data_IF_801992994026
#
_entry.id   IF_801992994026
#
_cell.length_a   1.000
_cell.length_b   1.000
_cell.length_c   1.000
_cell.angle_alpha   90.00
_cell.angle_beta   90.00
_cell.angle_gamma   90.00
#
_symmetry.space_group_name_H-M   'P 1'
#
loop_
_entity.id
_entity.type
_entity.pdbx_description
1 polymer ?
#
# COMPACT_ATOMS: atom_id res chain seq x y z
N UNK A 1 5.35 3.87 14.27
CA UNK A 1 5.47 4.21 12.69
C UNK A 1 5.62 5.38 12.02
N UNK A 2 6.98 5.89 11.74
CA UNK A 2 7.13 7.15 10.90
C UNK A 2 6.87 6.89 9.61
N UNK A 3 6.49 8.44 8.99
CA UNK A 3 5.91 8.31 7.54
C UNK A 3 7.38 7.75 6.44
N UNK A 4 8.37 8.27 6.97
CA UNK A 4 9.26 6.86 6.49
C UNK A 4 9.52 5.62 6.00
N UNK A 5 8.89 4.82 7.54
CA UNK A 5 8.64 3.77 7.40
C UNK A 5 7.90 3.09 6.73
N UNK A 6 6.26 4.16 6.79
CA UNK A 6 5.64 3.34 5.82
C UNK A 6 5.80 3.48 4.15
N UNK A 7 6.31 4.61 3.77
CA UNK A 7 6.80 4.38 2.65
C UNK A 7 8.15 3.25 2.23
N UNK A 8 8.59 3.40 2.85
CA UNK A 8 9.75 2.14 3.14
C UNK A 8 9.00 0.51 2.40
N UNK A 9 8.08 0.38 3.62
CA UNK A 9 7.18 -0.96 4.20
C UNK A 9 6.18 -0.75 2.70
N UNK A 10 5.60 0.43 2.43
CA UNK A 10 4.96 0.20 0.76
C UNK A 10 5.90 0.06 -0.42
N UNK A 11 7.27 0.08 -0.28
CA UNK A 11 8.24 -0.37 -1.41
C UNK A 11 8.38 -1.50 -0.99
N UNK A 12 8.31 -2.38 -0.06
CA UNK A 12 9.06 -4.00 0.31
C UNK A 12 7.72 -4.62 0.08
N UNK A 13 6.53 -4.02 0.40
CA UNK A 13 4.85 -4.56 -0.04
C UNK A 13 5.06 -4.84 -1.78
N UNK A 14 5.45 -3.63 -2.30
CA UNK A 14 4.69 -3.80 -3.50
C UNK A 14 5.97 -4.44 -4.56
N UNK A 15 7.05 -4.29 -4.34
CA UNK A 15 8.21 -5.95 -4.79
C UNK A 15 7.73 -7.15 -4.33
N UNK A 16 7.56 -7.08 -3.16
CA UNK A 16 6.72 -8.57 -2.97
C UNK A 16 5.79 -9.13 -3.65
N UNK A 17 4.47 -8.19 -3.98
CA UNK A 17 3.18 -8.69 -4.62
C UNK A 17 3.78 -8.70 -6.08
N UNK A 18 4.68 -7.92 -6.35
CA UNK A 18 5.22 -7.76 -7.95
C UNK A 18 5.73 -8.90 -7.96
N UNK A 19 6.17 -9.91 -7.72
CA UNK A 19 6.90 -10.98 -7.91
C UNK A 19 5.92 -12.07 -7.97
N UNK A 20 4.62 -12.29 -7.35
CA UNK A 20 3.13 -13.16 -7.85
C UNK A 20 2.56 -12.63 -8.67
N UNK A 21 2.49 -11.09 -9.19
CA UNK A 21 1.85 -10.88 -10.16
C UNK A 21 2.58 -11.21 -11.72
N UNK A 22 4.32 -11.30 -11.28
CA UNK A 22 5.08 -12.02 -12.64
C UNK A 22 5.01 -13.68 -12.57
N UNK A 23 4.41 -14.26 -11.37
CA UNK A 23 4.49 -15.24 -11.59
C UNK A 23 3.10 -15.91 -12.12
N UNK A 24 2.15 -15.38 -11.87
CA UNK A 24 0.86 -15.32 -12.07
C UNK A 24 0.11 -14.60 -13.18
N UNK A 25 0.66 -14.09 -13.30
CA UNK A 25 0.16 -13.28 -14.61
C UNK A 25 -1.58 -12.18 -14.72
N UNK A 26 -1.29 -11.91 -13.27
CA UNK A 26 -2.62 -11.46 -12.81
C UNK A 26 -2.58 -10.77 -11.75
N UNK A 27 -2.84 -9.20 -11.73
CA UNK A 27 -3.01 -8.24 -11.04
C UNK A 27 -2.95 -8.91 -9.58
N UNK A 28 -2.86 -7.83 -8.30
CA UNK A 28 -2.91 -8.09 -7.20
C UNK A 28 -4.44 -7.71 -6.58
N UNK A 29 -4.62 -7.02 -7.60
CA UNK A 29 -6.21 -6.58 -7.25
C UNK A 29 -7.33 -8.08 -7.77
N UNK A 30 -6.77 -8.62 -8.94
CA UNK A 30 -8.03 -9.55 -9.37
C UNK A 30 -7.55 -11.02 -8.81
N UNK A 31 -6.44 -11.31 -8.37
CA UNK A 31 -6.15 -11.89 -7.44
C UNK A 31 -6.43 -12.45 -6.33
N UNK A 32 -6.63 -11.26 -5.54
CA UNK A 32 -7.82 -10.54 -4.21
C UNK A 32 -8.81 -10.93 -4.52
N UNK A 33 -9.85 -10.67 -5.40
CA UNK A 33 -10.91 -10.92 -5.89
C UNK A 33 -11.49 -12.43 -5.73
N UNK A 34 -10.26 -12.97 -6.80
CA UNK A 34 -10.73 -14.42 -7.00
C UNK A 34 -10.00 -15.32 -5.53
N UNK A 35 -9.19 -14.83 -4.46
CA UNK A 35 -9.17 -15.64 -3.46
C UNK A 35 -9.83 -15.39 -2.07
N UNK A 36 -10.95 -14.10 -2.36
CA UNK A 36 -11.92 -13.46 -1.58
C UNK A 36 -13.15 -14.70 -1.53
N UNK A 37 -13.36 -14.91 -3.21
CA UNK A 37 -14.69 -15.68 -3.64
C UNK A 37 -14.01 -17.09 -3.03
N UNK A 38 -12.79 -17.56 -2.94
CA UNK A 38 -12.77 -19.08 -2.89
C UNK A 38 -12.84 -20.27 -4.38
N UNK A 39 -12.52 -19.02 -5.21
CA UNK A 39 -11.94 -19.69 -6.85
C UNK A 39 -11.04 -20.47 -7.42
N UNK A 40 -9.84 -19.98 -6.49
CA UNK A 40 -8.64 -20.56 -6.00
C UNK A 40 -8.35 -21.92 -5.87
N UNK A 41 -7.61 -22.55 -6.84
CA UNK A 41 -7.55 -23.88 -6.77
C UNK A 41 -6.55 -24.25 -5.37
N UNK A 42 -6.68 -24.09 -4.16
CA UNK A 42 -5.59 -24.44 -3.08
C UNK A 42 -5.63 -25.24 -2.19
N UNK A 43 -5.98 -27.00 -3.06
CA UNK A 43 -5.91 -27.69 -2.27
C UNK A 43 -4.60 -28.12 -2.08
N UNK A 44 -3.35 -28.17 -2.44
CA UNK A 44 -2.22 -28.22 -2.51
C UNK A 44 -1.83 -27.22 -0.68
N UNK A 45 -1.15 -28.03 0.18
CA UNK A 45 -0.67 -27.51 1.46
C UNK A 45 0.48 -25.86 1.19
N UNK A 46 1.33 -26.16 0.50
CA UNK A 46 2.39 -25.34 -0.36
C UNK A 46 1.40 -23.52 -1.33
N UNK A 47 0.11 -24.73 -2.31
CA UNK A 47 -0.20 -23.49 -3.10
C UNK A 47 -1.23 -22.89 -1.48
N UNK A 48 -1.97 -23.50 -0.77
CA UNK A 48 -2.92 -22.37 0.39
C UNK A 48 -1.60 -21.74 1.00
N UNK A 49 -1.03 -22.14 1.43
CA UNK A 49 0.47 -21.39 2.47
C UNK A 49 0.88 -20.08 1.33
N UNK A 50 0.95 -20.05 0.12
CA UNK A 50 1.91 -19.23 -0.83
C UNK A 50 0.27 -18.07 -1.10
N UNK A 51 -1.04 -18.46 -1.08
CA UNK A 51 -1.43 -17.32 -1.49
C UNK A 51 -1.96 -16.63 0.06
N UNK A 52 -1.73 -17.72 0.82
CA UNK A 52 -2.60 -16.67 2.39
C UNK A 52 -1.42 -16.05 2.62
N UNK A 53 0.00 -15.89 2.44
CA UNK A 53 1.20 -14.98 2.46
C UNK A 53 1.38 -13.74 1.46
N UNK A 54 0.49 -13.95 0.21
CA UNK A 54 0.27 -13.16 -0.54
C UNK A 54 -0.82 -12.17 -0.37
N UNK A 55 -1.96 -12.85 -0.18
CA UNK A 55 -3.19 -12.11 0.68
C UNK A 55 -2.87 -11.03 2.11
N UNK A 56 -1.74 -11.66 2.81
CA UNK A 56 -1.67 -10.98 3.85
C UNK A 56 -0.66 -9.87 3.38
N UNK A 57 0.27 -10.32 2.47
CA UNK A 57 0.90 -9.08 2.07
C UNK A 57 -0.11 -7.81 1.11
N UNK A 58 -1.03 -8.09 0.27
CA UNK A 58 -1.93 -7.02 0.16
C UNK A 58 -2.63 -6.21 0.70
N UNK A 59 -3.16 -6.88 1.87
CA UNK A 59 -3.92 -6.41 2.94
C UNK A 59 -3.27 -5.36 3.77
N UNK A 60 -1.97 -5.82 4.15
CA UNK A 60 -0.83 -4.92 4.57
C UNK A 60 -0.96 -3.64 3.97
N UNK A 61 -0.28 -3.87 2.19
CA UNK A 61 -0.32 -2.89 1.57
C UNK A 61 -1.18 -1.85 1.75
N UNK A 62 -2.74 -2.40 1.04
CA UNK A 62 -3.92 -1.51 1.37
C UNK A 62 -4.04 -1.03 2.87
N UNK A 63 -3.86 -1.28 4.14
CA UNK A 63 -4.10 -0.70 5.24
C UNK A 63 -2.40 0.40 5.48
N UNK A 64 -1.24 0.15 4.78
CA UNK A 64 -0.26 0.99 4.85
C UNK A 64 -0.18 2.19 3.34
N UNK A 65 -1.09 1.73 2.52
CA UNK A 65 -1.46 3.03 1.83
C UNK A 65 -2.89 3.84 2.53
N UNK A 66 -3.41 3.60 3.12
CA UNK A 66 -4.46 4.46 3.65
C UNK A 66 -3.57 5.26 4.69
N UNK A 67 -2.92 4.45 5.71
CA UNK A 67 -1.71 5.53 6.42
C UNK A 67 -1.21 6.77 6.00
N UNK A 68 -0.33 6.52 4.70
CA UNK A 68 0.24 7.27 4.20
C UNK A 68 -0.86 8.49 3.53
N UNK A 69 -1.81 8.10 2.85
CA UNK A 69 -3.08 8.94 2.72
C UNK A 69 -3.43 9.76 3.91
N UNK A 70 -3.92 9.21 4.82
CA UNK A 70 -3.96 9.85 6.06
C UNK A 70 -3.57 11.40 6.11
N UNK A 71 -1.77 10.57 5.98
CA UNK A 71 -0.89 11.54 6.40
C UNK A 71 -0.65 12.94 5.63
N UNK A 72 -0.40 11.93 3.93
CA UNK A 72 -0.53 13.10 3.26
C UNK A 72 -2.09 14.57 3.24
N UNK A 73 -3.03 13.82 3.48
CA UNK A 73 -4.11 14.34 3.52
C UNK A 73 -3.74 15.40 5.04
N UNK A 74 -3.18 15.05 6.24
CA UNK A 74 -2.89 15.82 7.15
C UNK A 74 -2.07 16.97 6.46
N UNK A 75 -1.01 16.62 6.10
CA UNK A 75 0.02 17.50 5.45
C UNK A 75 -0.52 18.92 4.16
N UNK A 76 -1.65 18.15 3.22
CA UNK A 76 -2.42 19.45 2.83
C UNK A 76 -2.97 20.01 3.25
N UNK A 77 -3.53 20.01 4.31
CA UNK A 77 -4.36 20.27 5.05
C UNK A 77 -3.54 21.60 5.93
N UNK A 78 -2.34 21.27 6.35
CA UNK A 78 -1.33 22.84 7.14
C UNK A 78 -1.62 23.16 5.86
N UNK A 79 -0.63 22.73 4.69
CA UNK A 79 -0.13 23.77 3.42
C UNK A 79 -1.63 24.56 3.14
N UNK A 80 -2.74 24.13 3.15
CA UNK A 80 -3.92 24.65 2.97
C UNK A 80 -4.41 25.60 3.70
N UNK A 81 -4.50 27.36 3.94
CA UNK A 81 -5.06 28.25 4.75
C UNK A 81 -6.69 28.35 4.26
N UNK A 82 -7.33 28.04 5.63
CA UNK A 82 -8.75 28.37 5.69
C UNK A 82 -9.06 29.54 4.55
N UNK A 83 -8.98 30.59 4.03
CA UNK A 83 -9.27 31.83 3.16
C UNK A 83 -8.30 31.94 1.97
N UNK A 84 -7.30 31.00 2.24
CA UNK A 84 -6.45 31.70 0.55
C UNK A 84 -7.09 31.66 -0.91
N UNK A 85 -7.16 32.47 -1.40
CA UNK A 85 -7.41 31.87 -3.18
C UNK A 85 -6.47 31.94 -3.78
N UNK A 86 -4.64 31.83 -2.93
CA UNK A 86 -3.68 31.81 -3.50
C UNK A 86 -3.62 30.34 -4.23
N UNK A 87 -2.20 30.11 -5.08
CA UNK A 87 -2.22 28.75 -5.47
C UNK A 87 -1.38 27.78 -4.52
N UNK A 88 -1.81 26.85 -3.95
CA UNK A 88 -1.22 25.54 -2.83
C UNK A 88 0.23 25.48 -3.18
N UNK A 89 0.92 26.15 -2.14
CA UNK A 89 2.87 25.78 -2.60
C UNK A 89 3.22 24.58 -1.69
N UNK A 90 4.03 23.61 -2.59
CA UNK A 90 4.15 22.19 -1.97
C UNK A 90 6.04 22.27 -1.49
N UNK A 91 6.30 21.98 -0.32
CA UNK A 91 7.14 22.36 -0.13
C UNK A 91 7.51 20.79 0.69
N UNK A 92 9.31 20.39 0.95
CA UNK A 92 9.75 18.75 1.14
C UNK A 92 8.84 19.20 2.68
N UNK A 93 8.29 17.69 3.20
CA UNK A 93 7.69 17.24 4.26
C UNK A 93 8.84 17.21 5.36
N UNK A 94 8.80 17.97 6.16
CA UNK A 94 9.88 18.11 7.38
C UNK A 94 9.81 16.90 8.12
N UNK A 95 8.92 15.72 7.95
CA UNK A 95 8.65 14.46 8.66
C UNK A 95 9.55 13.15 7.76
N UNK A 96 9.58 13.62 6.63
CA UNK A 96 10.60 12.80 5.78
C UNK A 96 12.26 12.98 6.03
N UNK A 97 12.64 14.44 6.52
CA UNK A 97 14.23 15.07 6.49
C UNK A 97 14.87 14.55 7.95
N UNK A 98 13.95 14.56 8.80
CA UNK A 98 14.37 14.36 10.08
C UNK A 98 14.49 12.58 10.18
N UNK A 99 14.09 11.76 9.04
CA UNK A 99 14.26 10.06 9.13
C UNK A 99 15.39 9.98 8.92
#
# INVERSE_FOLDING_TARGET
MTLSEIIQDLYALDARLRAYELKYGVTSTDFYDLYQQGLLDDEGYEQSTEFARWASAYILKQKRMSSFEESSQRFINQLTPKASMQPLQLFPNPALIQS
#
